data_IF_792050502311
#
_entry.id   IF_792050502311
#
_cell.length_a   1.000
_cell.length_b   1.000
_cell.length_c   1.000
_cell.angle_alpha   90.00
_cell.angle_beta   90.00
_cell.angle_gamma   90.00
#
_symmetry.space_group_name_H-M   'P 1'
#
loop_
_entity.id
_entity.type
_entity.pdbx_description
1 polymer ?
#
# COMPACT_ATOMS: atom_id res chain seq x y z
N UNK A 1 -65.39 -6.38 -15.74
CA UNK A 1 -66.20 -5.05 -16.55
C UNK A 1 -67.03 -5.57 -17.35
N UNK A 2 -66.41 -5.99 -18.37
CA UNK A 2 -66.92 -6.29 -19.85
C UNK A 2 -68.41 -6.79 -19.70
N UNK A 3 -68.63 -7.82 -18.72
CA UNK A 3 -69.84 -8.75 -19.02
C UNK A 3 -71.25 -7.86 -18.42
N UNK A 4 -70.48 -6.59 -17.58
CA UNK A 4 -72.11 -5.60 -17.26
C UNK A 4 -72.22 -4.26 -17.94
N UNK A 5 -71.34 -4.44 -19.19
CA UNK A 5 -71.93 -3.25 -20.15
C UNK A 5 -72.71 -3.77 -21.35
N UNK A 6 -72.75 -5.22 -21.86
CA UNK A 6 -73.46 -5.54 -23.28
C UNK A 6 -74.36 -4.95 -23.36
N UNK A 7 -75.76 -4.66 -22.98
CA UNK A 7 -76.63 -3.87 -22.97
C UNK A 7 -76.78 -3.07 -22.87
N UNK A 8 -75.68 -2.19 -22.53
CA UNK A 8 -75.46 -0.36 -22.04
C UNK A 8 -75.18 0.12 -23.35
N UNK A 9 -75.85 1.42 -23.68
CA UNK A 9 -75.43 2.15 -24.80
C UNK A 9 -74.17 2.87 -24.68
N UNK A 10 -73.55 3.27 -25.27
CA UNK A 10 -71.76 4.06 -25.66
C UNK A 10 -72.05 5.13 -24.34
N UNK A 11 -70.58 5.17 -23.71
CA UNK A 11 -70.49 6.14 -22.81
C UNK A 11 -70.58 7.53 -23.73
N UNK A 12 -70.56 8.99 -23.18
CA UNK A 12 -70.28 10.76 -23.93
C UNK A 12 -68.89 10.58 -24.44
N UNK A 13 -67.85 10.11 -23.71
CA UNK A 13 -66.89 9.85 -24.03
C UNK A 13 -66.31 9.08 -25.33
N UNK A 14 -66.81 7.76 -25.22
CA UNK A 14 -66.53 7.12 -26.21
C UNK A 14 -67.39 7.62 -27.79
N UNK A 15 -68.92 8.13 -27.73
CA UNK A 15 -69.75 9.17 -28.41
C UNK A 15 -68.66 10.29 -28.86
N UNK A 16 -68.01 10.95 -27.98
CA UNK A 16 -66.84 11.84 -28.77
C UNK A 16 -65.76 11.42 -30.02
N UNK A 17 -66.01 10.32 -29.87
CA UNK A 17 -65.01 9.79 -30.95
C UNK A 17 -65.51 9.31 -32.12
N UNK A 18 -66.95 9.00 -32.39
CA UNK A 18 -67.69 9.11 -33.55
C UNK A 18 -67.54 9.63 -34.71
N UNK A 19 -67.23 8.93 -35.67
CA UNK A 19 -66.99 9.44 -36.41
C UNK A 19 -67.99 10.24 -37.73
N UNK A 20 -67.82 11.54 -37.70
CA UNK A 20 -69.03 12.61 -38.14
C UNK A 20 -69.88 11.82 -39.43
N UNK A 21 -69.01 11.09 -40.42
CA UNK A 21 -70.20 10.71 -41.64
C UNK A 21 -69.86 9.28 -42.38
N UNK A 22 -68.64 8.46 -41.74
CA UNK A 22 -68.61 7.12 -42.23
C UNK A 22 -69.36 6.64 -41.40
N UNK A 23 -70.36 6.80 -40.96
CA UNK A 23 -71.31 5.85 -40.07
C UNK A 23 -72.48 5.36 -40.88
N UNK A 24 -72.46 6.18 -41.25
CA UNK A 24 -73.50 6.03 -42.59
C UNK A 24 -75.07 6.23 -42.28
N UNK A 25 -76.32 5.56 -41.95
CA UNK A 25 -77.00 5.44 -41.45
C UNK A 25 -76.81 4.59 -39.90
N UNK A 26 -76.04 4.34 -39.54
CA UNK A 26 -76.04 3.93 -38.06
C UNK A 26 -76.38 5.23 -37.09
N UNK A 27 -77.38 4.64 -36.31
CA UNK A 27 -77.65 5.81 -35.05
C UNK A 27 -76.63 5.74 -33.87
N UNK A 28 -75.83 6.25 -33.11
CA UNK A 28 -74.96 6.09 -32.48
C UNK A 28 -75.75 5.98 -30.93
N UNK A 29 -76.97 6.53 -30.55
CA UNK A 29 -77.99 6.08 -29.67
C UNK A 29 -78.68 4.73 -29.43
N UNK A 30 -78.89 3.89 -30.43
CA UNK A 30 -79.36 2.20 -30.59
C UNK A 30 -78.39 1.44 -30.69
N UNK A 31 -76.97 2.16 -30.39
CA UNK A 31 -75.74 1.33 -30.43
C UNK A 31 -75.50 0.98 -28.83
N UNK A 32 -75.25 -0.40 -28.61
CA UNK A 32 -74.61 -1.06 -27.03
C UNK A 32 -73.17 -1.26 -27.39
N UNK A 33 -72.53 -1.51 -25.94
CA UNK A 33 -71.63 -2.51 -26.30
C UNK A 33 -70.97 -3.54 -26.47
N UNK A 34 -72.39 -4.41 -26.41
CA UNK A 34 -72.20 -5.34 -26.97
C UNK A 34 -72.52 -6.18 -28.46
N UNK A 35 -72.86 -4.82 -28.99
CA UNK A 35 -72.84 -4.56 -30.73
C UNK A 35 -72.01 -4.99 -31.31
N UNK A 36 -72.26 -6.06 -32.56
CA UNK A 36 -71.62 -6.49 -33.88
C UNK A 36 -70.87 -5.20 -34.62
N UNK A 37 -71.36 -4.21 -34.93
CA UNK A 37 -71.64 -3.36 -35.58
C UNK A 37 -69.50 -3.07 -36.03
N UNK A 38 -69.73 -2.41 -36.67
CA UNK A 38 -68.53 -2.31 -37.39
C UNK A 38 -68.28 -0.23 -37.45
N UNK A 39 -67.98 -0.12 -36.00
CA UNK A 39 -68.17 1.80 -36.54
C UNK A 39 -66.57 2.42 -36.60
N UNK A 40 -66.95 3.41 -37.45
CA UNK A 40 -65.55 3.59 -37.67
C UNK A 40 -66.02 5.20 -36.80
N UNK A 41 -64.49 5.39 -35.89
CA UNK A 41 -63.74 6.56 -34.86
C UNK A 41 -62.80 7.08 -35.21
N UNK A 42 -63.01 8.37 -34.82
CA UNK A 42 -61.91 9.98 -34.58
C UNK A 42 -61.60 10.16 -33.52
N UNK A 43 -60.21 10.13 -33.08
CA UNK A 43 -59.71 10.37 -32.41
C UNK A 43 -59.54 11.85 -32.20
N UNK A 44 -59.06 12.60 -30.88
CA UNK A 44 -58.51 14.26 -30.70
C UNK A 44 -57.73 14.51 -31.93
N UNK A 45 -57.08 13.52 -32.31
CA UNK A 45 -55.56 13.75 -32.86
C UNK A 45 -55.86 13.51 -34.51
N UNK A 46 -57.62 13.22 -34.82
CA UNK A 46 -57.80 13.15 -36.28
C UNK A 46 -57.44 11.66 -36.73
N UNK A 47 -56.91 10.78 -36.16
CA UNK A 47 -56.74 9.46 -36.56
C UNK A 47 -57.86 9.02 -36.69
N UNK A 48 -58.65 8.14 -37.58
CA UNK A 48 -59.27 7.33 -38.05
C UNK A 48 -59.39 6.40 -37.83
N UNK A 49 -60.26 4.83 -37.45
CA UNK A 49 -59.86 3.52 -37.31
C UNK A 49 -61.45 3.17 -37.05
N UNK A 50 -61.31 1.92 -37.68
CA UNK A 50 -62.57 1.18 -37.35
C UNK A 50 -62.41 -0.11 -36.81
N UNK A 51 -63.24 -0.22 -35.69
CA UNK A 51 -63.59 -1.28 -34.68
C UNK A 51 -65.07 -1.28 -33.79
N UNK A 52 -65.07 -2.61 -33.39
CA UNK A 52 -66.47 -3.48 -32.37
C UNK A 52 -66.65 -2.15 -31.56
N UNK A 53 -67.51 -1.95 -30.67
CA UNK A 53 -67.96 -0.84 -29.58
C UNK A 53 -66.98 -1.93 -28.22
N UNK A 54 -67.23 -3.53 -28.72
CA UNK A 54 -66.36 -4.26 -27.50
C UNK A 54 -64.64 -4.11 -27.49
N UNK A 55 -64.32 -4.47 -28.64
CA UNK A 55 -63.09 -4.08 -29.39
C UNK A 55 -62.45 -2.75 -29.02
N UNK A 56 -62.99 -1.87 -28.74
CA UNK A 56 -62.72 -0.44 -28.20
C UNK A 56 -62.71 -0.57 -26.76
N UNK A 57 -63.60 -0.78 -25.99
CA UNK A 57 -63.42 -1.14 -24.25
C UNK A 57 -62.48 -2.04 -24.09
N UNK A 58 -61.77 -3.14 -25.10
CA UNK A 58 -60.74 -3.57 -24.78
C UNK A 58 -59.33 -3.39 -24.05
N UNK A 59 -59.14 -1.81 -24.89
CA UNK A 59 -57.95 -0.98 -24.83
C UNK A 59 -58.25 -0.05 -23.56
N UNK A 60 -57.17 -0.31 -22.56
CA UNK A 60 -56.67 -0.11 -21.32
C UNK A 60 -56.66 1.28 -21.57
N UNK A 61 -55.88 1.93 -22.39
CA UNK A 61 -54.85 3.18 -22.49
C UNK A 61 -56.32 3.91 -22.90
N UNK A 62 -56.84 4.14 -23.50
CA UNK A 62 -58.19 5.11 -24.53
C UNK A 62 -57.96 5.29 -25.79
N UNK A 63 -56.79 4.91 -25.91
CA UNK A 63 -55.91 5.34 -27.25
C UNK A 63 -56.53 4.87 -28.88
N UNK A 64 -56.29 5.56 -29.69
CA UNK A 64 -56.47 5.03 -31.37
C UNK A 64 -55.33 3.90 -31.45
N UNK A 65 -55.46 3.29 -32.19
CA UNK A 65 -53.89 2.53 -32.48
C UNK A 65 -53.03 2.97 -32.71
N UNK A 66 -53.25 3.91 -33.63
CA UNK A 66 -51.82 5.27 -34.00
C UNK A 66 -51.37 5.93 -33.38
N UNK A 67 -52.53 6.33 -32.16
CA UNK A 67 -51.65 6.50 -30.61
C UNK A 67 -50.71 5.68 -29.92
N UNK A 68 -51.62 4.96 -30.10
CA UNK A 68 -50.79 3.52 -29.05
C UNK A 68 -49.65 3.09 -29.49
N UNK A 69 -49.28 3.25 -30.81
CA UNK A 69 -48.18 2.83 -31.46
C UNK A 69 -47.35 3.83 -31.38
N UNK A 70 -47.76 5.08 -30.98
CA UNK A 70 -46.70 6.31 -30.90
C UNK A 70 -46.07 6.48 -29.60
N UNK A 71 -47.10 6.35 -29.20
CA UNK A 71 -46.86 6.06 -26.77
C UNK A 71 -45.80 5.00 -27.13
N UNK A 72 -45.88 3.49 -27.52
CA UNK A 72 -44.85 2.86 -27.62
C UNK A 72 -43.85 2.94 -28.06
N UNK A 73 -43.29 3.56 -29.35
CA UNK A 73 -42.18 4.04 -29.54
C UNK A 73 -41.67 4.65 -28.98
N UNK A 74 -42.46 6.34 -28.44
CA UNK A 74 -41.68 7.26 -27.44
C UNK A 74 -41.05 6.53 -26.05
N UNK A 75 -41.74 5.78 -25.83
CA UNK A 75 -41.57 4.82 -23.91
C UNK A 75 -40.23 4.08 -24.75
N UNK A 76 -40.21 3.16 -25.59
CA UNK A 76 -39.47 3.09 -25.86
C UNK A 76 -37.72 3.25 -25.97
N UNK A 77 -37.86 4.50 -26.79
CA UNK A 77 -36.92 5.94 -27.10
C UNK A 77 -36.83 6.22 -25.73
N UNK A 78 -37.58 6.55 -24.39
CA UNK A 78 -37.02 6.98 -23.53
C UNK A 78 -36.54 6.27 -22.72
N UNK A 79 -37.17 4.59 -22.77
CA UNK A 79 -36.21 3.60 -21.70
C UNK A 79 -34.33 3.12 -22.73
N UNK A 80 -34.14 3.62 -23.80
CA UNK A 80 -32.73 3.70 -24.49
C UNK A 80 -31.64 4.86 -23.51
N UNK A 81 -33.10 5.87 -23.80
CA UNK A 81 -32.09 7.21 -23.04
C UNK A 81 -31.82 6.81 -21.92
N UNK A 82 -32.73 6.18 -21.37
CA UNK A 82 -32.31 6.25 -19.70
C UNK A 82 -31.61 5.20 -19.34
N UNK A 83 -30.97 3.87 -20.36
CA UNK A 83 -30.19 3.09 -20.02
C UNK A 83 -28.70 3.91 -20.64
N UNK A 84 -29.07 4.63 -21.75
CA UNK A 84 -27.28 5.11 -22.58
C UNK A 84 -27.07 6.38 -20.82
N UNK A 85 -28.06 6.92 -20.39
CA UNK A 85 -27.45 7.82 -19.27
C UNK A 85 -26.68 7.68 -18.15
N UNK A 86 -27.74 6.25 -18.07
CA UNK A 86 -27.24 4.99 -16.75
C UNK A 86 -26.30 4.59 -16.83
N UNK A 87 -25.89 4.35 -17.88
CA UNK A 87 -24.80 2.97 -18.41
C UNK A 87 -22.98 3.49 -18.26
N UNK A 88 -22.30 2.25 -17.47
CA UNK A 88 -20.84 2.71 -17.31
C UNK A 88 -20.25 3.57 -18.12
N UNK A 89 -20.49 3.24 -19.05
CA UNK A 89 -19.75 3.82 -20.53
C UNK A 89 -19.91 5.53 -20.33
N UNK A 90 -21.09 5.60 -20.13
CA UNK A 90 -21.64 7.07 -20.18
C UNK A 90 -20.97 7.99 -19.12
N UNK A 91 -20.97 7.39 -18.09
CA UNK A 91 -20.69 7.64 -16.18
C UNK A 91 -19.47 8.00 -16.42
N UNK A 92 -18.34 6.45 -17.21
CA UNK A 92 -16.85 6.34 -16.81
C UNK A 92 -16.57 6.15 -17.74
N UNK A 93 -16.19 6.82 -19.09
CA UNK A 93 -15.47 6.43 -20.34
C UNK A 93 -13.92 5.84 -19.87
N UNK A 94 -13.17 6.50 -19.28
CA UNK A 94 -12.09 5.85 -18.72
C UNK A 94 -11.76 4.76 -17.99
N UNK A 95 -12.79 4.36 -16.65
CA UNK A 95 -13.11 3.44 -16.27
C UNK A 95 -13.39 2.04 -17.10
N UNK A 96 -14.58 2.69 -18.17
CA UNK A 96 -14.85 1.27 -19.48
C UNK A 96 -13.68 0.63 -20.16
N UNK A 97 -12.53 1.34 -20.07
CA UNK A 97 -11.52 0.98 -21.05
C UNK A 97 -10.51 -0.08 -20.23
N UNK A 98 -10.80 -0.49 -18.83
CA UNK A 98 -10.34 -1.48 -18.20
C UNK A 98 -11.72 -2.31 -18.17
N UNK A 99 -12.58 -2.86 -18.64
CA UNK A 99 -13.63 -3.42 -19.28
C UNK A 99 -12.74 -4.74 -19.54
N UNK A 100 -13.04 -5.99 -18.72
CA UNK A 100 -12.74 -7.06 -19.27
C UNK A 100 -13.34 -7.97 -20.52
N UNK A 101 -13.88 -7.67 -22.05
CA UNK A 101 -14.64 -8.03 -22.74
C UNK A 101 -14.58 -9.66 -23.08
N UNK A 102 -13.65 -10.06 -22.69
CA UNK A 102 -13.85 -11.52 -23.15
C UNK A 102 -14.20 -12.27 -21.68
N UNK A 103 -14.45 -12.30 -20.51
CA UNK A 103 -14.67 -12.44 -18.85
C UNK A 103 -16.08 -11.94 -19.27
N UNK A 104 -16.51 -11.17 -19.43
CA UNK A 104 -18.43 -10.31 -19.70
C UNK A 104 -18.74 -10.15 -20.49
N UNK A 105 -18.79 -12.02 -21.52
CA UNK A 105 -19.35 -11.35 -22.64
C UNK A 105 -20.70 -11.33 -22.63
N UNK A 106 -21.55 -11.49 -22.01
CA UNK A 106 -22.56 -11.08 -21.89
C UNK A 106 -23.14 -9.79 -21.50
N UNK A 107 -22.52 -8.94 -21.25
CA UNK A 107 -22.44 -7.61 -20.54
C UNK A 107 -21.36 -6.69 -21.12
N UNK A 108 -22.04 -5.46 -21.68
CA UNK A 108 -20.95 -4.52 -22.28
C UNK A 108 -20.87 -3.23 -21.35
N UNK A 109 -19.80 -2.46 -21.41
CA UNK A 109 -19.99 -0.78 -20.68
C UNK A 109 -21.14 -0.22 -20.59
N UNK A 110 -21.83 -0.35 -22.21
CA UNK A 110 -22.75 0.36 -22.95
C UNK A 110 -24.28 -0.14 -22.31
N UNK A 111 -24.28 -1.24 -21.95
CA UNK A 111 -25.65 -1.65 -21.30
C UNK A 111 -25.53 -2.36 -19.80
N UNK A 112 -24.55 -1.84 -19.14
CA UNK A 112 -24.51 -2.16 -17.05
C UNK A 112 -24.81 -0.90 -17.02
N UNK A 113 -25.79 -1.27 -16.40
CA UNK A 113 -26.31 0.14 -15.89
C UNK A 113 -26.06 0.40 -14.46
N UNK A 114 -25.55 1.36 -13.92
CA UNK A 114 -25.04 1.50 -12.62
C UNK A 114 -26.64 1.67 -11.78
N UNK A 115 -26.64 0.92 -11.05
CA UNK A 115 -27.62 0.71 -10.24
C UNK A 115 -27.36 1.03 -8.67
N UNK A 116 -27.55 2.09 -8.09
CA UNK A 116 -26.86 2.12 -6.44
C UNK A 116 -27.45 1.21 -5.06
N UNK A 117 -28.88 0.60 -5.59
CA UNK A 117 -29.04 -0.88 -4.64
C UNK A 117 -28.55 -1.98 -5.15
N UNK A 118 -27.73 -2.17 -6.29
CA UNK A 118 -27.12 -3.48 -6.74
C UNK A 118 -26.29 -3.81 -7.65
N UNK A 119 -24.61 -3.42 -7.07
CA UNK A 119 -23.24 -3.54 -7.30
C UNK A 119 -22.56 -4.25 -7.82
N UNK A 120 -23.00 -4.79 -9.31
CA UNK A 120 -22.25 -5.97 -10.49
C UNK A 120 -20.69 -5.85 -9.80
N UNK A 121 -20.70 -7.30 -9.53
CA UNK A 121 -19.11 -7.73 -9.63
C UNK A 121 -19.11 -8.21 -11.22
N UNK A 122 -17.76 -7.51 -11.47
CA UNK A 122 -17.07 -7.78 -12.68
C UNK A 122 -16.49 -7.74 -12.91
N UNK A 123 -15.32 -8.80 -14.25
CA UNK A 123 -14.12 -8.76 -14.41
C UNK A 123 -13.93 -7.36 -15.17
N UNK A 124 -12.28 -7.05 -14.72
CA UNK A 124 -11.61 -5.89 -14.92
C UNK A 124 -10.23 -6.34 -15.83
N UNK A 125 -9.57 -5.90 -16.34
CA UNK A 125 -8.48 -5.74 -17.33
C UNK A 125 -7.55 -4.62 -17.44
N UNK A 126 -6.01 -4.50 -16.78
CA UNK A 126 -5.22 -3.02 -16.90
C UNK A 126 -4.88 -3.38 -17.68
N UNK A 127 -4.01 -1.68 -17.87
CA UNK A 127 -2.83 -1.61 -19.28
C UNK A 127 -1.62 -2.45 -19.38
N UNK A 128 -1.59 -3.44 -18.05
CA UNK A 128 -0.42 -4.18 -18.03
C UNK A 128 -0.67 -5.96 -18.24
N UNK A 129 -2.44 -5.89 -18.20
CA UNK A 129 -2.54 -7.58 -18.55
C UNK A 129 -3.25 -8.03 -17.45
N UNK A 130 -3.47 -7.72 -16.53
CA UNK A 130 -3.87 -7.92 -14.93
C UNK A 130 -5.24 -8.30 -15.11
N UNK A 131 -5.70 -9.43 -14.82
CA UNK A 131 -7.31 -9.51 -14.82
C UNK A 131 -8.05 -9.54 -13.43
N UNK A 132 -8.73 -9.18 -12.80
CA UNK A 132 -9.35 -9.77 -11.73
C UNK A 132 -10.71 -9.56 -11.32
N UNK A 133 -11.53 -9.93 -10.92
CA UNK A 133 -12.95 -9.42 -10.03
C UNK A 133 -13.12 -8.85 -9.08
N UNK A 134 -14.04 -7.82 -9.56
CA UNK A 134 -14.32 -6.36 -8.30
C UNK A 134 -15.43 -5.85 -8.89
N UNK A 135 -16.43 -5.03 -7.64
CA UNK A 135 -17.45 -4.39 -7.66
C UNK A 135 -17.84 -3.06 -8.56
N UNK A 136 -18.62 -2.94 -9.19
CA UNK A 136 -18.65 -1.64 -10.09
C UNK A 136 -18.66 -0.65 -9.50
N UNK A 137 -19.23 -0.51 -7.45
CA UNK A 137 -19.16 0.32 -6.79
C UNK A 137 -17.61 1.10 -6.44
N UNK A 138 -17.22 -0.51 -6.15
CA UNK A 138 -15.28 0.05 -5.49
C UNK A 138 -14.71 0.57 -6.90
N UNK A 139 -14.91 0.71 -7.74
CA UNK A 139 -14.12 1.07 -9.40
C UNK A 139 -14.70 2.18 -9.26
N UNK A 140 -15.97 2.90 -9.34
CA UNK A 140 -16.52 3.95 -9.56
C UNK A 140 -16.55 4.78 -8.74
N UNK A 141 -16.66 4.61 -7.44
CA UNK A 141 -17.06 5.30 -5.70
C UNK A 141 -15.16 4.98 -5.20
N UNK A 142 -15.56 3.96 -4.85
CA UNK A 142 -13.81 4.54 -3.98
C UNK A 142 -12.45 4.20 -4.90
N UNK A 143 -12.66 4.14 -6.01
CA UNK A 143 -11.52 4.61 -7.31
C UNK A 143 -10.74 3.71 -7.13
N UNK A 144 -10.65 2.41 -6.61
CA UNK A 144 -10.03 1.31 -6.28
C UNK A 144 -8.80 0.78 -8.11
N UNK A 145 -7.91 0.35 -7.63
CA UNK A 145 -6.88 0.38 -8.64
C UNK A 145 -6.80 -1.11 -8.37
N UNK A 146 -5.95 -1.37 -9.90
CA UNK A 146 -5.21 -3.20 -10.76
C UNK A 146 -4.96 -3.53 -8.98
N UNK A 147 -5.60 -4.54 -8.00
CA UNK A 147 -4.66 -4.49 -7.01
C UNK A 147 -3.44 -5.51 -7.24
N UNK A 148 -2.99 -5.42 -8.29
CA UNK A 148 -1.54 -6.78 -8.60
C UNK A 148 -0.39 -5.41 -9.09
N UNK A 149 -1.00 -4.00 -9.32
CA UNK A 149 -0.13 -2.89 -9.48
C UNK A 149 0.22 -2.34 -8.47
N UNK A 150 -0.73 -2.07 -7.23
CA UNK A 150 -0.91 -2.10 -6.25
C UNK A 150 -0.19 -3.02 -5.15
N UNK A 151 0.78 -3.59 -5.52
CA UNK A 151 1.30 -4.76 -4.26
C UNK A 151 -0.09 -5.14 -3.72
N UNK A 152 -1.49 -5.10 -3.37
CA UNK A 152 -2.01 -5.81 -2.90
C UNK A 152 -2.11 -7.29 -3.34
N UNK A 153 -1.73 -7.76 -4.56
CA UNK A 153 -1.96 -9.34 -4.47
C UNK A 153 -0.36 -9.42 -5.25
N UNK A 154 0.05 -10.89 -5.44
CA UNK A 154 1.15 -11.17 -6.03
C UNK A 154 0.71 -11.62 -7.74
N UNK A 155 1.49 -11.13 -8.33
CA UNK A 155 1.95 -11.64 -9.28
C UNK A 155 3.58 -11.16 -9.99
N UNK A 156 4.21 -11.90 -10.96
CA UNK A 156 5.36 -12.01 -11.64
C UNK A 156 6.20 -10.37 -11.20
N UNK A 157 5.58 -9.56 -11.56
CA UNK A 157 5.63 -8.63 -11.76
C UNK A 157 6.29 -7.72 -10.24
N UNK A 158 5.48 -8.01 -9.58
CA UNK A 158 6.11 -7.91 -8.23
C UNK A 158 6.10 -9.01 -7.01
N UNK A 159 6.65 -10.27 -7.03
CA UNK A 159 7.47 -10.99 -6.42
C UNK A 159 8.60 -10.97 -6.09
N UNK A 160 8.76 -11.31 -4.84
CA UNK A 160 10.26 -10.78 -4.23
C UNK A 160 11.17 -11.39 -4.63
N UNK A 161 10.25 -13.31 -5.60
CA UNK A 161 11.94 -14.39 -6.14
C UNK A 161 11.84 -13.56 -8.00
N UNK A 162 11.47 -12.28 -8.72
CA UNK A 162 11.38 -12.05 -9.98
C UNK A 162 11.64 -10.54 -9.74
N UNK A 163 11.50 -9.61 -8.35
CA UNK A 163 11.69 -8.43 -8.47
C UNK A 163 13.32 -8.51 -7.67
N UNK A 164 14.03 -9.65 -6.92
CA UNK A 164 14.73 -9.16 -5.75
C UNK A 164 15.38 -10.72 -5.61
N UNK A 165 16.24 -11.53 -6.82
CA UNK A 165 16.32 -12.75 -6.54
C UNK A 165 17.54 -13.11 -6.09
N UNK A 166 18.61 -12.55 -5.93
CA UNK A 166 19.56 -12.65 -4.78
C UNK A 166 19.15 -12.47 -3.39
N UNK A 167 18.39 -11.79 -3.20
CA UNK A 167 17.51 -11.67 -1.10
C UNK A 167 16.85 -13.49 -1.15
N UNK A 168 15.80 -13.65 -2.56
CA UNK A 168 14.76 -14.79 -2.49
C UNK A 168 15.80 -15.71 -2.18
N UNK A 169 17.03 -15.70 -2.41
CA UNK A 169 17.72 -17.00 -1.98
C UNK A 169 18.04 -17.01 -0.65
N UNK A 170 18.21 -16.29 0.20
CA UNK A 170 18.05 -15.82 1.55
C UNK A 170 16.51 -16.45 2.35
N UNK A 171 15.55 -16.57 1.14
CA UNK A 171 14.14 -16.85 1.76
C UNK A 171 14.34 -18.29 1.95
N UNK A 172 14.10 -18.37 3.45
CA UNK A 172 13.98 -20.12 4.40
C UNK A 172 13.00 -20.72 4.50
N UNK A 173 12.71 -21.78 3.44
CA UNK A 173 11.04 -22.46 3.34
C UNK A 173 10.78 -23.29 4.13
N UNK A 174 11.79 -23.64 4.63
CA UNK A 174 11.79 -24.91 5.88
C UNK A 174 11.63 -24.73 7.08
N UNK A 175 10.98 -24.10 7.28
CA UNK A 175 10.62 -23.26 8.59
C UNK A 175 9.22 -24.75 9.21
N UNK A 176 9.69 -25.70 10.25
CA UNK A 176 8.47 -26.49 10.73
C UNK A 176 8.29 -26.04 11.61
N UNK A 177 8.25 -24.65 12.29
CA UNK A 177 8.18 -24.38 13.36
C UNK A 177 7.12 -23.14 13.80
N UNK A 178 6.29 -22.88 12.63
CA UNK A 178 6.16 -21.80 12.10
C UNK A 178 4.81 -21.83 11.12
N UNK A 179 3.50 -21.77 11.16
CA UNK A 179 3.17 -21.52 9.94
C UNK A 179 3.00 -20.02 9.36
N UNK A 180 3.88 -20.08 8.53
CA UNK A 180 3.82 -18.81 7.70
C UNK A 180 2.98 -18.42 6.68
N UNK A 181 2.67 -17.59 6.61
CA UNK A 181 1.51 -17.45 5.42
C UNK A 181 2.05 -17.16 4.12
N UNK A 182 3.30 -16.62 4.32
CA UNK A 182 3.78 -16.75 2.72
C UNK A 182 4.77 -18.00 2.91
N UNK A 183 4.50 -19.30 1.70
CA UNK A 183 5.35 -20.29 1.80
C UNK A 183 6.64 -20.11 1.39
N UNK A 184 6.76 -19.12 -0.15
CA UNK A 184 7.51 -19.12 -0.47
C UNK A 184 7.94 -17.74 -1.30
N UNK A 185 9.10 -17.32 -1.82
CA UNK A 185 9.45 -16.38 -2.67
C UNK A 185 8.78 -15.66 -3.66
N UNK A 186 8.33 -16.65 -4.44
CA UNK A 186 7.15 -16.19 -5.50
C UNK A 186 5.80 -15.52 -4.85
N UNK A 187 5.38 -16.18 -3.99
CA UNK A 187 4.15 -15.75 -3.13
C UNK A 187 4.24 -14.13 -2.32
N UNK A 188 5.55 -14.18 -2.17
CA UNK A 188 6.05 -13.05 -1.34
C UNK A 188 5.81 -11.62 -2.08
N UNK A 189 5.23 -10.77 -1.65
CA UNK A 189 5.20 -9.39 -1.87
C UNK A 189 6.48 -8.45 -1.93
N UNK A 190 7.24 -7.87 -2.60
CA UNK A 190 8.47 -7.44 -2.24
C UNK A 190 8.74 -6.27 -1.29
N UNK A 191 7.05 -5.52 -1.45
CA UNK A 191 7.06 -4.06 -0.44
C UNK A 191 5.96 -4.80 0.99
N UNK A 192 5.92 -6.24 0.77
CA UNK A 192 5.03 -6.71 2.39
C UNK A 192 5.95 -6.27 3.64
N UNK A 193 4.51 -6.38 4.58
CA UNK A 193 5.29 -6.01 5.89
C UNK A 193 5.10 -7.32 6.24
N UNK A 194 4.68 -8.68 6.19
CA UNK A 194 4.69 -9.92 6.37
C UNK A 194 6.43 -10.31 7.02
N UNK A 195 6.56 -10.87 8.29
CA UNK A 195 7.46 -11.03 8.76
C UNK A 195 7.84 -12.32 8.55
N UNK A 196 9.13 -13.13 7.80
CA UNK A 196 9.55 -14.32 7.79
C UNK A 196 10.78 -14.42 8.16
N UNK A 197 11.24 -16.00 8.20
CA UNK A 197 12.25 -16.24 8.29
C UNK A 197 13.15 -16.11 7.13
N UNK A 198 14.82 -15.68 7.43
CA UNK A 198 16.08 -15.83 6.56
C UNK A 198 17.12 -16.98 7.17
N UNK A 199 17.80 -16.90 5.82
CA UNK A 199 19.07 -17.72 5.99
C UNK A 199 20.33 -17.47 5.07
N UNK A 200 21.05 -17.54 5.73
CA UNK A 200 22.23 -16.36 4.69
C UNK A 200 22.98 -18.00 4.19
N UNK A 201 24.00 -17.77 3.35
CA UNK A 201 24.78 -18.93 3.50
C UNK A 201 25.82 -19.79 4.12
N UNK A 202 26.04 -19.01 5.28
CA UNK A 202 26.65 -19.84 6.36
C UNK A 202 25.59 -20.41 7.33
N UNK A 203 24.61 -20.64 6.91
CA UNK A 203 22.97 -21.09 7.68
C UNK A 203 22.70 -20.50 8.69
N UNK A 204 23.08 -19.38 9.13
CA UNK A 204 22.41 -18.11 10.47
C UNK A 204 20.72 -18.09 10.13
N UNK A 205 20.43 -18.17 11.29
CA UNK A 205 18.98 -17.61 10.44
C UNK A 205 18.29 -16.48 11.12
N UNK A 206 17.44 -15.77 10.91
CA UNK A 206 16.67 -14.71 11.52
C UNK A 206 15.81 -14.17 10.86
N UNK A 207 14.60 -13.61 11.76
CA UNK A 207 13.14 -13.11 11.08
C UNK A 207 13.30 -11.50 10.98
N UNK A 208 12.75 -11.46 9.55
CA UNK A 208 12.81 -9.76 9.60
C UNK A 208 11.36 -9.60 8.80
N UNK A 209 11.23 -8.40 8.40
CA UNK A 209 10.11 -8.02 7.81
C UNK A 209 10.57 -8.11 6.02
N UNK A 210 9.99 -8.90 4.87
CA UNK A 210 10.35 -8.64 3.39
C UNK A 210 10.68 -7.47 2.77
N UNK A 211 9.87 -6.35 3.35
CA UNK A 211 10.40 -4.94 3.10
C UNK A 211 11.63 -4.12 3.35
N UNK A 212 11.47 -4.74 4.68
CA UNK A 212 12.98 -3.77 5.61
C UNK A 212 14.54 -4.67 5.10
N UNK A 213 13.95 -6.03 4.40
CA UNK A 213 15.02 -7.03 4.03
C UNK A 213 15.25 -6.41 2.87
N UNK A 214 14.40 -6.40 2.04
CA UNK A 214 14.93 -5.14 0.78
C UNK A 214 15.39 -3.76 0.47
N UNK A 215 14.68 -3.13 1.25
CA UNK A 215 15.02 -1.71 1.91
C UNK A 215 16.94 -1.62 2.54
N UNK A 216 16.89 -2.23 3.54
CA UNK A 216 17.76 -2.12 4.56
C UNK A 216 19.55 -2.57 3.78
N UNK A 217 19.11 -3.65 2.23
CA UNK A 217 20.51 -4.58 2.22
C UNK A 217 22.04 -5.04 2.96
N UNK A 218 21.49 -4.64 4.41
CA UNK A 218 22.24 -5.64 4.83
C UNK A 218 21.67 -6.88 4.99
N UNK A 219 22.92 -7.51 5.66
CA UNK A 219 22.32 -9.34 4.81
C UNK A 219 22.58 -9.70 6.53
N UNK A 220 22.89 -10.85 6.97
CA UNK A 220 23.12 -11.43 8.39
C UNK A 220 23.67 -10.65 9.46
N UNK A 221 23.16 -10.44 10.00
CA UNK A 221 23.68 -9.63 11.61
C UNK A 221 24.93 -10.40 12.07
N UNK A 222 24.60 -11.99 12.13
CA UNK A 222 26.46 -12.81 12.83
C UNK A 222 27.11 -12.50 12.06
N UNK A 223 27.00 -12.74 10.25
CA UNK A 223 28.27 -12.55 9.59
C UNK A 223 28.88 -11.14 9.55
N UNK A 224 27.85 -9.99 10.15
CA UNK A 224 28.23 -8.60 10.08
C UNK A 224 29.01 -8.84 11.04
N UNK A 225 28.51 -8.91 12.03
CA UNK A 225 29.47 -8.88 13.41
C UNK A 225 30.85 -10.10 13.03
N UNK A 226 30.62 -11.30 12.60
CA UNK A 226 31.81 -11.91 12.21
C UNK A 226 32.95 -11.48 11.43
N UNK A 227 32.36 -10.78 10.75
CA UNK A 227 32.91 -9.99 9.39
C UNK A 227 34.27 -8.81 10.37
N UNK A 228 33.09 -8.10 11.05
CA UNK A 228 34.48 -7.05 12.05
C UNK A 228 34.82 -7.74 13.60
N UNK A 229 34.91 -9.24 13.90
CA UNK A 229 35.74 -9.77 14.88
C UNK A 229 37.22 -9.93 14.99
N UNK A 230 37.41 -9.92 15.93
CA UNK A 230 39.00 -10.12 16.23
C UNK A 230 39.67 -11.10 15.32
N UNK A 231 38.48 -12.76 15.48
CA UNK A 231 39.54 -14.15 14.56
C UNK A 231 39.38 -13.75 13.46
N UNK A 232 38.29 -13.05 12.97
CA UNK A 232 38.82 -12.95 11.37
C UNK A 232 40.15 -11.69 10.99
N UNK A 233 39.92 -10.83 11.99
CA UNK A 233 40.62 -9.23 11.25
C UNK A 233 42.16 -9.34 12.02
N UNK A 234 42.50 -10.42 12.70
CA UNK A 234 43.88 -10.39 13.93
C UNK A 234 43.57 -11.74 13.83
N UNK A 235 43.84 -13.19 13.53
CA UNK A 235 43.60 -14.69 14.12
C UNK A 235 44.95 -15.08 14.91
N UNK A 236 46.00 -13.99 15.19
CA UNK A 236 46.94 -14.24 15.99
C UNK A 236 46.81 -14.03 17.17
N UNK A 237 46.15 -12.50 17.46
CA UNK A 237 45.81 -11.93 18.51
C UNK A 237 44.88 -12.29 19.01
N UNK A 238 43.74 -13.10 18.23
CA UNK A 238 42.63 -13.80 18.34
C UNK A 238 42.93 -15.17 19.24
N UNK A 239 44.93 -16.05 18.99
CA UNK A 239 45.04 -17.03 19.77
C UNK A 239 45.41 -16.58 21.44
N UNK A 240 45.63 -15.70 21.37
CA UNK A 240 46.21 -14.37 22.31
C UNK A 240 44.56 -14.17 23.55
N UNK A 241 43.68 -14.70 22.91
CA UNK A 241 42.39 -14.80 23.63
C UNK A 241 42.21 -15.98 24.96
N UNK A 242 42.07 -15.31 26.69
CA UNK A 242 42.12 -16.40 27.55
C UNK A 242 40.99 -17.07 27.37
N UNK A 243 41.28 -19.02 27.70
CA UNK A 243 40.26 -19.28 27.23
C UNK A 243 38.79 -19.50 28.13
N UNK A 244 39.19 -18.81 29.35
CA UNK A 244 38.24 -19.20 30.44
C UNK A 244 38.10 -17.67 31.25
N UNK A 245 38.36 -16.57 31.25
CA UNK A 245 38.28 -15.44 31.93
C UNK A 245 36.88 -14.15 31.24
N UNK A 246 37.24 -14.72 30.03
CA UNK A 246 36.04 -13.58 29.43
C UNK A 246 34.64 -13.97 29.38
N UNK A 247 34.32 -15.02 30.01
CA UNK A 247 32.92 -15.44 29.71
C UNK A 247 31.75 -14.90 30.87
N UNK A 248 32.54 -13.97 31.74
CA UNK A 248 31.79 -12.62 33.02
C UNK A 248 32.02 -11.26 32.38
N UNK A 249 32.87 -10.84 31.35
CA UNK A 249 32.91 -9.63 30.77
C UNK A 249 31.76 -9.11 30.19
N UNK A 250 30.64 -8.36 30.62
CA UNK A 250 29.68 -8.20 29.57
C UNK A 250 30.09 -7.38 28.37
N UNK A 251 30.01 -7.85 27.18
CA UNK A 251 30.36 -7.52 26.05
C UNK A 251 30.96 -7.83 25.33
N UNK A 252 31.89 -9.27 25.95
CA UNK A 252 32.97 -10.03 25.76
C UNK A 252 32.48 -11.04 25.75
N UNK A 253 32.27 -11.67 24.64
CA UNK A 253 32.13 -13.07 24.80
C UNK A 253 33.54 -14.28 24.12
N UNK A 254 33.07 -14.43 22.91
CA UNK A 254 34.45 -15.13 22.18
C UNK A 254 35.15 -13.98 21.24
N UNK A 255 36.33 -14.66 20.31
CA UNK A 255 37.26 -13.90 19.48
C UNK A 255 36.37 -13.28 18.19
N UNK A 256 35.53 -14.62 17.79
CA UNK A 256 34.54 -14.32 16.46
C UNK A 256 33.13 -13.58 16.49
N UNK A 257 33.12 -13.25 18.04
CA UNK A 257 31.63 -11.61 18.04
C UNK A 257 32.48 -11.14 18.80
N UNK A 258 33.58 -10.79 19.40
CA UNK A 258 33.70 -9.62 19.97
C UNK A 258 34.81 -8.48 18.84
N UNK A 259 34.19 -7.24 18.26
CA UNK A 259 34.59 -6.67 17.03
C UNK A 259 35.97 -5.95 17.58
N UNK A 260 36.52 -6.18 16.97
CA UNK A 260 38.02 -5.01 16.87
C UNK A 260 37.90 -3.67 17.20
N UNK A 261 37.08 -3.30 17.43
CA UNK A 261 36.65 -1.42 17.88
C UNK A 261 36.22 -1.94 19.63
N UNK A 262 36.01 -2.76 19.95
CA UNK A 262 35.49 -2.78 21.11
C UNK A 262 36.41 -2.41 22.34
N UNK A 263 35.59 -1.55 23.39
CA UNK A 263 36.48 -0.58 23.91
C UNK A 263 36.93 -1.69 25.72
N UNK A 264 35.75 -2.49 25.38
CA UNK A 264 35.89 -3.33 26.66
C UNK A 264 37.46 -3.80 26.90
N UNK A 265 37.63 -4.26 28.29
CA UNK A 265 39.01 -5.33 28.59
C UNK A 265 38.70 -6.39 28.91
N UNK A 266 39.24 -7.01 27.55
CA UNK A 266 39.15 -8.78 27.68
C UNK A 266 40.69 -9.22 28.61
N UNK A 267 40.58 -10.48 29.28
CA UNK A 267 41.80 -10.74 29.34
C UNK A 267 42.26 -11.67 27.91
N UNK A 268 43.90 -11.42 28.15
CA UNK A 268 44.31 -11.84 26.98
C UNK A 268 46.29 -13.13 27.82
N UNK A 269 46.45 -13.95 27.04
CA UNK A 269 47.89 -14.68 27.57
C UNK A 269 48.24 -14.76 26.51
N UNK A 270 49.67 -13.77 26.63
CA UNK A 270 50.72 -13.79 25.98
C UNK A 270 51.61 -15.11 25.45
N UNK A 271 51.29 -15.31 24.05
CA UNK A 271 51.48 -16.52 23.25
C UNK A 271 53.38 -16.48 23.83
N UNK A 272 54.23 -14.99 23.96
CA UNK A 272 55.62 -15.30 23.97
C UNK A 272 56.30 -15.82 25.43
N UNK A 273 55.60 -15.58 26.76
CA UNK A 273 55.97 -15.50 27.91
C UNK A 273 54.31 -16.31 29.11
N UNK A 274 53.45 -16.45 28.47
CA UNK A 274 51.96 -17.09 29.16
C UNK A 274 51.56 -16.07 30.50
N UNK A 275 52.13 -14.64 29.99
CA UNK A 275 51.84 -14.29 31.25
C UNK A 275 50.48 -13.35 31.05
N UNK A 276 49.16 -13.91 31.64
CA UNK A 276 47.99 -13.41 31.67
C UNK A 276 47.76 -12.09 32.01
N UNK A 277 47.31 -11.20 31.15
CA UNK A 277 47.01 -9.74 31.20
C UNK A 277 45.42 -9.32 31.32
N UNK A 278 45.41 -7.85 31.47
CA UNK A 278 43.82 -7.45 31.06
C UNK A 278 44.17 -6.19 30.18
N UNK A 279 43.46 -6.14 28.95
CA UNK A 279 43.89 -5.22 27.86
C UNK A 279 42.78 -4.80 27.22
N UNK A 280 41.97 -3.45 27.03
CA UNK A 280 41.03 -2.79 26.00
C UNK A 280 41.41 -3.71 24.52
N UNK A 281 40.20 -4.67 23.56
CA UNK A 281 40.29 -5.03 22.39
C UNK A 281 40.84 -4.09 21.55
N UNK A 282 40.05 -3.32 21.35
CA UNK A 282 40.76 -2.02 20.62
C UNK A 282 41.92 -1.66 20.28
N UNK A 283 42.61 -1.50 21.98
CA UNK A 283 43.93 -1.20 22.06
C UNK A 283 45.20 -2.27 21.61
N UNK A 284 44.51 -4.05 22.32
CA UNK A 284 45.16 -4.70 21.43
C UNK A 284 45.27 -5.32 20.16
N UNK A 285 44.27 -4.75 19.01
CA UNK A 285 44.17 -4.93 17.90
C UNK A 285 45.11 -3.78 17.32
N UNK A 286 45.17 -2.66 17.92
CA UNK A 286 46.07 -1.63 17.38
C UNK A 286 47.45 -1.69 17.58
N UNK A 287 48.04 -2.66 18.68
CA UNK A 287 49.33 -2.55 19.16
C UNK A 287 49.62 -1.72 19.67
N UNK A 288 48.90 -0.73 20.70
CA UNK A 288 48.99 0.18 21.49
C UNK A 288 48.89 -0.50 23.04
N UNK A 289 48.32 -1.18 23.24
CA UNK A 289 48.20 -2.30 24.60
C UNK A 289 48.99 -3.33 24.42
N UNK A 290 50.48 -3.79 24.93
CA UNK A 290 51.40 -4.83 24.59
C UNK A 290 51.06 -5.92 25.88
N UNK A 291 52.17 -6.80 26.11
CA UNK A 291 51.89 -7.62 27.25
C UNK A 291 52.59 -7.07 28.23
N UNK A 292 52.53 -6.50 29.70
CA UNK A 292 53.06 -5.86 30.70
C UNK A 292 54.41 -6.16 31.07
N UNK A 293 54.13 -7.98 30.91
CA UNK A 293 55.60 -8.31 31.49
C UNK A 293 56.66 -8.39 30.32
N UNK A 294 56.64 -8.17 28.84
CA UNK A 294 57.58 -8.47 27.89
C UNK A 294 58.11 -6.92 27.20
N UNK A 295 57.52 -5.71 27.53
CA UNK A 295 57.13 -4.25 27.07
C UNK A 295 56.51 -3.89 28.54
N UNK A 296 57.29 -3.66 29.50
CA UNK A 296 56.59 -2.46 30.91
C UNK A 296 56.40 -1.41 30.39
N UNK A 297 55.14 -0.79 30.90
CA UNK A 297 54.60 0.38 30.54
C UNK A 297 56.24 1.26 30.98
N UNK A 298 56.44 2.37 29.97
CA UNK A 298 57.60 4.05 30.78
C UNK A 298 56.67 4.10 32.04
N UNK A 299 57.73 4.70 32.93
CA UNK A 299 56.91 5.25 34.21
C UNK A 299 56.57 6.93 33.99
N UNK A 300 55.04 6.37 34.39
CA UNK A 300 54.26 8.15 34.10
C UNK A 300 55.06 9.61 35.09
N UNK A 301 55.50 10.22 33.89
CA UNK A 301 55.86 11.56 34.61
C UNK A 301 54.66 12.29 34.88
N UNK A 302 54.41 12.69 36.07
CA UNK A 302 53.45 13.41 36.84
C UNK A 302 53.85 14.96 36.40
N UNK A 303 52.93 14.80 35.32
CA UNK A 303 53.07 16.83 34.96
C UNK A 303 52.52 17.50 36.16
N UNK A 304 53.42 18.63 36.86
CA UNK A 304 53.34 19.64 37.20
C UNK A 304 51.77 20.13 37.23
N UNK A 305 50.91 20.08 38.10
CA UNK A 305 49.90 20.59 38.06
C UNK A 305 49.85 22.00 37.78
N UNK A 306 49.05 22.76 37.11
CA UNK A 306 49.27 23.97 36.82
C UNK A 306 48.84 25.22 37.82
N UNK A 307 49.82 26.01 38.14
CA UNK A 307 49.94 26.92 39.40
C UNK A 307 48.14 27.63 38.96
N UNK A 308 47.92 27.93 40.43
CA UNK A 308 46.31 28.17 40.79
C UNK A 308 46.00 29.46 40.14
N UNK A 309 44.91 30.01 39.32
CA UNK A 309 44.91 31.61 38.73
C UNK A 309 45.21 32.16 39.74
N UNK A 310 44.50 32.09 41.01
CA UNK A 310 44.90 33.56 42.16
C UNK A 310 46.47 33.42 42.45
N UNK A 311 47.33 32.27 42.29
CA UNK A 311 48.62 32.15 42.63
C UNK A 311 49.24 33.05 41.29
N UNK A 312 48.94 32.91 39.75
CA UNK A 312 49.57 33.72 38.85
C UNK A 312 48.97 35.15 39.11
N UNK A 313 47.60 35.51 39.77
CA UNK A 313 47.48 36.92 40.00
C UNK A 313 48.22 37.36 40.92
N UNK A 314 48.50 37.19 42.25
CA UNK A 314 49.22 37.43 43.33
C UNK A 314 50.95 37.52 42.89
N UNK A 315 51.57 36.49 41.95
CA UNK A 315 52.77 36.71 41.16
C UNK A 315 52.88 37.92 40.07
N UNK A 316 51.81 38.17 39.82
CA UNK A 316 51.79 39.51 38.38
C UNK A 316 51.33 40.66 39.08
N UNK A 317 51.02 41.11 40.48
CA UNK A 317 50.45 42.18 41.20
C UNK A 317 51.90 42.08 42.45
N UNK A 318 52.84 41.34 42.55
CA UNK A 318 53.99 41.65 43.45
C UNK A 318 54.84 42.16 42.13
N UNK A 319 54.87 41.50 40.81
CA UNK A 319 55.52 42.22 40.13
C UNK A 319 55.37 43.46 39.32
N UNK A 320 54.27 43.56 39.53
CA UNK A 320 53.66 45.25 39.25
C UNK A 320 54.14 46.03 40.56
N UNK A 321 54.08 46.25 41.50
CA UNK A 321 54.80 46.66 42.23
C UNK A 321 56.12 46.79 42.51
N UNK A 322 56.51 45.51 41.88
CA UNK A 322 58.06 45.90 42.09
C UNK A 322 58.35 46.82 41.26
N UNK A 323 57.80 46.89 39.74
CA UNK A 323 57.95 47.52 38.72
C UNK A 323 58.30 49.50 38.75
N UNK A 324 56.62 49.29 39.51
CA UNK A 324 56.85 50.62 40.29
C UNK A 324 57.28 51.20 40.68
N UNK A 325 57.54 50.71 42.45
CA UNK A 325 58.81 50.89 43.28
C UNK A 325 60.14 51.35 42.24
N UNK A 326 60.71 50.73 41.51
CA UNK A 326 61.95 50.80 40.57
C UNK A 326 61.39 52.05 40.09
N UNK A 327 60.59 52.37 39.17
CA UNK A 327 60.28 53.69 38.21
C UNK A 327 60.07 55.08 39.69
N UNK A 328 59.71 54.38 40.45
CA UNK A 328 59.71 55.81 41.87
C UNK A 328 61.08 56.21 42.08
N UNK A 329 62.03 55.42 42.14
CA UNK A 329 63.08 54.94 42.63
C UNK A 329 64.33 55.66 41.43
N UNK A 330 64.17 55.37 40.31
CA UNK A 330 64.71 56.15 39.26
C UNK A 330 64.65 57.59 38.96
N UNK A 331 63.11 58.21 39.48
CA UNK A 331 62.90 59.57 38.82
C UNK A 331 63.64 60.36 40.54
N UNK A 332 63.78 59.48 41.32
CA UNK A 332 64.20 60.13 43.01
C UNK A 332 65.39 60.66 42.53
N UNK A 333 66.49 59.80 41.92
CA UNK A 333 67.48 59.89 41.49
C UNK A 333 67.85 61.01 40.26
N UNK A 334 66.99 61.51 39.82
CA UNK A 334 66.95 62.27 38.46
C UNK A 334 66.83 63.91 38.94
N UNK A 335 66.39 64.07 41.05
CA UNK A 335 66.06 65.62 41.11
C UNK A 335 67.03 66.31 42.37
N UNK A 336 68.15 65.28 42.15
CA UNK A 336 69.63 65.66 43.11
C UNK A 336 70.78 65.62 42.33
#
# INVERSE_FOLDING_TARGET
>A
MINLLINTVLSKELLSEWHPTKNGHLNPEDITYGSYEYIWWECSEGHVWGSTPSDRLKVEDELCPKCMKKKQQLDKLHNVNKIEAKSLRNIDPGLSKQWNFKRNADVTPDNEMIDEENWNVRWWICGRGHEWKESVKSRLHDKTVCPYCSNKKVCKDNSLATMYPEIAKEFCIFDTCYRQKVRNPYEAIYTSNEEVMWVCKEGHMWREKINLRVKNGKGCRACEKYQQSIALNNPEIAKEWHPTKNKEVYGVTTPEETSTRCNERAWWVCGKCGHEYKAMVKARHEGAAKCPSCYPPEPRVRKKKREALFQTYNKMEDNRVIFEKNLRGKFKDSEG
#
